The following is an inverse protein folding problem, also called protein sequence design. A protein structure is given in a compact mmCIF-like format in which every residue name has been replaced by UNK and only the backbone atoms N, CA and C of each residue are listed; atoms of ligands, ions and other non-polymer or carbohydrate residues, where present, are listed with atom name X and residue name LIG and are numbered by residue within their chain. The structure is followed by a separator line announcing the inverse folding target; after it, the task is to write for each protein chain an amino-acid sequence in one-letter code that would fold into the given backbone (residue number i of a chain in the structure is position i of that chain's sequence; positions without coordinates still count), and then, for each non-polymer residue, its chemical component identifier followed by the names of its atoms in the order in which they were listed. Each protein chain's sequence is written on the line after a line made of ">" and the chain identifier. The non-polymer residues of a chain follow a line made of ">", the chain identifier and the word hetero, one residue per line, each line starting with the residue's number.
data_IF_515711825835
#
_entry.id   IF_515711825835
#
_cell.length_a   1.000
_cell.length_b   1.000
_cell.length_c   1.000
_cell.angle_alpha   90.00
_cell.angle_beta   90.00
_cell.angle_gamma   90.00
#
_symmetry.space_group_name_H-M   'P 1'
#
loop_
_entity.id
_entity.type
_entity.pdbx_description
1 polymer ?
#
# COMPACT_ATOMS: atom_id res chain seq x y z
N UNK A 1 -5.28 -13.58 -15.14
CA UNK A 1 -6.04 -13.28 -16.15
C UNK A 1 -5.91 -11.30 -15.88
N UNK A 2 -6.21 -10.34 -15.32
CA UNK A 2 -5.86 -9.63 -15.72
C UNK A 2 -5.03 -8.61 -16.47
N UNK A 3 -3.16 -9.61 -16.04
CA UNK A 3 -2.34 -9.27 -16.44
C UNK A 3 -2.31 -9.10 -18.36
N UNK A 4 -3.35 -10.00 -18.41
CA UNK A 4 -3.31 -10.73 -19.94
C UNK A 4 -4.79 -10.69 -20.52
N UNK A 5 -5.67 -10.03 -20.14
CA UNK A 5 -6.81 -10.41 -20.43
C UNK A 5 -7.60 -8.78 -20.77
N UNK A 6 -6.86 -7.90 -20.16
CA UNK A 6 -7.35 -6.31 -20.13
C UNK A 6 -8.20 -6.27 -19.09
N UNK A 7 -8.60 -7.13 -18.49
CA UNK A 7 -9.55 -7.06 -17.13
C UNK A 7 -8.99 -6.13 -15.87
N UNK A 8 -10.34 -5.60 -15.55
CA UNK A 8 -9.82 -4.75 -14.21
C UNK A 8 -8.97 -5.36 -13.05
N UNK A 9 -8.32 -4.67 -13.01
CA UNK A 9 -7.44 -4.54 -11.65
C UNK A 9 -8.09 -5.53 -10.27
N UNK A 10 -8.46 -6.73 -10.01
CA UNK A 10 -9.20 -6.86 -8.96
C UNK A 10 -8.75 -6.56 -7.37
N UNK A 11 -9.14 -6.18 -6.56
CA UNK A 11 -9.07 -5.52 -5.13
C UNK A 11 -8.30 -4.23 -5.77
N UNK A 12 -8.52 -3.49 -6.67
CA UNK A 12 -8.18 -2.04 -7.12
C UNK A 12 -8.66 -0.86 -6.51
N UNK A 13 -8.80 0.21 -6.15
CA UNK A 13 -9.40 1.16 -5.71
C UNK A 13 -10.74 1.32 -6.73
N UNK A 14 -10.80 1.29 -7.88
CA UNK A 14 -11.97 1.42 -8.64
C UNK A 14 -12.61 0.44 -9.09
N UNK A 15 -12.57 -0.88 -8.32
CA UNK A 15 -13.06 -1.85 -8.61
C UNK A 15 -13.67 -1.81 -6.74
N UNK A 16 -12.94 -1.86 -5.39
CA UNK A 16 -13.29 -2.48 -4.59
C UNK A 16 -13.15 -0.88 -3.75
N UNK A 17 -13.73 0.21 -3.67
CA UNK A 17 -13.46 1.76 -3.02
C UNK A 17 -13.32 1.39 -1.28
N UNK A 18 -14.79 0.69 -1.27
CA UNK A 18 -15.35 0.60 0.22
C UNK A 18 -14.30 -0.48 0.58
N UNK A 19 -13.59 -1.49 0.35
CA UNK A 19 -12.26 -2.38 0.55
C UNK A 19 -11.13 -1.59 1.24
N UNK A 20 -10.74 -0.47 0.06
CA UNK A 20 -9.91 0.36 -0.21
C UNK A 20 -9.85 1.74 1.29
N UNK A 21 -11.32 2.09 0.94
CA UNK A 21 -11.39 2.84 2.23
C UNK A 21 -11.20 2.01 3.88
N UNK A 22 -11.87 0.90 4.31
CA UNK A 22 -11.59 0.42 4.91
C UNK A 22 -9.81 -0.16 5.54
N UNK A 23 -8.92 -0.44 4.01
CA UNK A 23 -8.08 -0.51 4.55
C UNK A 23 -7.14 0.79 4.79
N UNK A 24 -7.34 1.52 4.40
CA UNK A 24 -6.88 3.23 4.85
C UNK A 24 -7.08 3.03 6.28
N UNK A 25 -8.34 3.10 6.66
CA UNK A 25 -8.95 3.15 8.08
C UNK A 25 -8.05 2.42 8.76
N UNK A 26 -7.87 1.06 8.60
CA UNK A 26 -7.18 0.12 9.53
C UNK A 26 -5.78 0.61 9.44
N UNK A 27 -4.81 0.90 8.56
CA UNK A 27 -3.61 1.91 8.31
C UNK A 27 -3.20 2.44 9.45
N UNK A 28 -4.35 3.60 9.02
CA UNK A 28 -4.23 5.00 10.29
C UNK A 28 -5.38 4.77 11.69
N UNK A 29 -6.38 4.70 11.32
CA UNK A 29 -7.05 4.58 12.76
C UNK A 29 -6.27 3.17 13.49
N UNK A 30 -6.52 2.08 13.19
CA UNK A 30 -5.30 0.98 13.84
C UNK A 30 -4.52 1.03 14.35
N UNK A 31 -3.74 1.98 13.25
CA UNK A 31 -2.14 2.02 14.26
C UNK A 31 -2.34 3.34 15.26
N UNK A 32 -3.07 3.95 15.00
CA UNK A 32 -3.15 5.30 16.10
C UNK A 32 -3.63 3.98 17.62
N UNK A 33 -4.88 3.28 17.01
CA UNK A 33 -5.10 2.63 18.07
C UNK A 33 -4.50 2.10 18.76
N UNK A 34 -3.92 1.22 18.28
CA UNK A 34 -3.57 -0.37 18.87
C UNK A 34 -1.71 -0.25 18.71
N UNK A 35 -0.84 1.03 18.79
CA UNK A 35 0.26 0.87 18.63
C UNK A 35 1.20 0.43 17.78
N UNK A 36 0.35 0.62 16.10
CA UNK A 36 0.63 0.21 14.93
C UNK A 36 0.42 -1.87 14.77
N UNK A 37 0.15 -2.70 15.59
CA UNK A 37 -0.59 -3.91 15.23
C UNK A 37 -1.64 -3.96 14.20
N UNK A 38 -2.15 -3.27 14.31
CA UNK A 38 -3.80 -3.10 13.13
C UNK A 38 -3.09 -2.74 11.62
N UNK A 39 -2.38 -1.56 11.58
CA UNK A 39 -1.66 -1.32 10.69
C UNK A 39 -0.47 -1.95 9.95
N UNK A 40 -0.12 -2.48 10.98
CA UNK A 40 0.76 -3.43 10.45
C UNK A 40 0.37 -4.90 9.90
N UNK A 41 -0.30 -5.02 10.50
CA UNK A 41 -1.51 -6.89 9.72
C UNK A 41 -1.48 -6.23 8.43
N UNK A 42 -2.05 -5.11 7.76
CA UNK A 42 -2.47 -4.60 7.07
C UNK A 42 -0.96 -4.31 5.60
N UNK A 43 -0.35 -3.62 6.48
CA UNK A 43 0.84 -3.91 5.83
C UNK A 43 1.68 -5.05 5.05
N UNK A 44 1.71 -5.65 5.91
CA UNK A 44 2.14 -7.50 5.76
C UNK A 44 0.75 -7.83 4.80
N UNK A 45 -0.26 -7.82 4.95
CA UNK A 45 -1.44 -8.73 3.72
C UNK A 45 -0.72 -7.79 2.04
N UNK A 46 -0.85 -6.36 2.08
CA UNK A 46 -0.16 -5.75 1.30
C UNK A 46 1.30 -6.24 0.33
N UNK A 47 2.16 -6.29 1.27
CA UNK A 47 3.23 -6.96 0.55
C UNK A 47 3.36 -8.27 -0.10
N UNK A 48 2.72 -9.19 1.07
CA UNK A 48 2.39 -10.85 0.62
C UNK A 48 1.56 -10.25 -0.78
N UNK A 49 0.34 -9.51 -1.00
CA UNK A 49 0.16 -9.54 -2.21
C UNK A 49 0.37 -9.21 -3.52
N UNK A 50 1.64 -8.40 -3.12
CA UNK A 50 2.01 -7.86 -4.28
C UNK A 50 3.48 -8.96 -4.94
N UNK A 51 4.20 -9.61 -3.57
CA UNK A 51 4.40 -10.72 -2.99
C UNK A 51 4.53 -11.85 -4.34
N UNK A 52 2.84 -12.11 -3.71
CA UNK A 52 2.24 -13.16 -4.60
C UNK A 52 2.04 -13.36 -6.22
N UNK A 53 1.52 -12.18 -6.44
CA UNK A 53 1.28 -11.35 -7.67
C UNK A 53 2.61 -11.32 -8.78
N UNK A 54 3.88 -10.89 -7.59
CA UNK A 54 4.83 -10.56 -8.75
C UNK A 54 5.39 -12.05 -9.17
N UNK A 55 5.15 -12.84 -8.26
CA UNK A 55 5.70 -14.29 -7.94
C UNK A 55 5.41 -15.29 -9.24
N UNK A 56 3.89 -15.08 -9.43
CA UNK A 56 2.88 -15.60 -10.43
C UNK A 56 3.64 -15.48 -11.66
N UNK A 57 3.34 -13.96 -12.04
CA UNK A 57 4.31 -13.34 -13.46
C UNK A 57 5.88 -13.92 -13.29
N UNK A 58 6.29 -13.99 -12.71
CA UNK A 58 7.95 -14.47 -12.49
C UNK A 58 7.54 -15.74 -12.88
N UNK A 59 6.92 -16.48 -12.89
CA UNK A 59 7.03 -18.24 -13.25
C UNK A 59 6.23 -18.31 -14.62
N UNK A 60 5.53 -17.69 -14.91
CA UNK A 60 5.31 -16.95 -16.30
C UNK A 60 6.45 -17.57 -17.19
N UNK A 61 7.39 -15.77 -16.93
CA UNK A 61 8.17 -15.03 -17.48
C UNK A 61 9.54 -16.15 -17.34
N UNK A 62 9.75 -17.35 -16.30
CA UNK A 62 10.98 -18.02 -16.48
C UNK A 62 12.39 -17.09 -16.56
N UNK A 63 12.41 -15.74 -15.78
CA UNK A 63 13.08 -15.70 -15.50
C UNK A 63 13.40 -14.37 -14.43
N UNK A 64 13.93 -14.42 -13.25
CA UNK A 64 13.77 -13.85 -12.17
C UNK A 64 14.30 -12.50 -12.12
N UNK A 65 15.16 -12.14 -13.05
CA UNK A 65 15.46 -10.72 -13.25
C UNK A 65 14.40 -9.63 -13.76
N UNK A 66 13.52 -10.20 -13.87
CA UNK A 66 12.36 -9.36 -14.58
C UNK A 66 11.34 -9.01 -13.45
N UNK A 67 11.41 -9.43 -11.78
CA UNK A 67 11.16 -8.82 -10.81
C UNK A 67 10.59 -7.44 -10.73
N UNK A 68 11.63 -6.38 -11.47
CA UNK A 68 11.85 -5.08 -11.45
C UNK A 68 10.00 -4.63 -12.79
N UNK A 69 9.60 -5.78 -12.87
CA UNK A 69 8.77 -5.39 -14.59
C UNK A 69 7.25 -6.76 -14.00
N UNK A 70 7.47 -7.63 -12.61
CA UNK A 70 6.59 -8.37 -12.05
C UNK A 70 5.91 -7.44 -10.85
N UNK A 71 6.68 -6.55 -10.58
CA UNK A 71 6.26 -6.01 -9.35
C UNK A 71 5.90 -4.54 -9.30
N UNK A 72 4.45 -4.37 -9.63
CA UNK A 72 3.83 -3.07 -10.14
C UNK A 72 4.54 -1.98 -9.13
N UNK A 73 4.99 -0.48 -9.51
CA UNK A 73 5.12 0.77 -9.18
C UNK A 73 4.29 1.20 -7.87
N UNK A 74 3.02 1.27 -8.47
CA UNK A 74 2.01 1.56 -7.41
C UNK A 74 2.38 0.50 -6.24
N UNK A 75 2.31 -0.57 -6.33
CA UNK A 75 1.98 -1.36 -5.00
C UNK A 75 3.91 -1.11 -4.10
N UNK A 76 4.67 -0.62 -4.88
CA UNK A 76 6.09 -0.26 -4.07
C UNK A 76 5.32 0.82 -3.19
N UNK A 77 4.69 1.84 -4.04
CA UNK A 77 4.19 3.21 -3.80
C UNK A 77 3.49 3.24 -2.31
N UNK A 78 2.44 2.25 -2.56
CA UNK A 78 1.65 2.14 -1.53
C UNK A 78 2.04 1.26 -0.03
N UNK A 79 3.22 0.19 0.00
CA UNK A 79 3.83 -0.33 0.50
C UNK A 79 4.60 0.96 1.48
N UNK A 80 5.54 1.75 0.42
CA UNK A 80 6.14 2.51 1.44
C UNK A 80 5.35 4.06 2.25
N UNK A 81 4.37 4.24 1.32
CA UNK A 81 3.79 4.82 2.46
C UNK A 81 2.79 4.36 3.31
N UNK A 82 2.41 3.28 3.51
CA UNK A 82 1.85 2.64 4.51
C UNK A 82 2.68 2.32 5.57
N UNK A 83 4.06 1.96 5.46
CA UNK A 83 4.56 1.63 6.29
C UNK A 83 5.28 2.68 7.10
N UNK A 84 5.40 3.90 6.24
CA UNK A 84 5.54 5.27 6.88
C UNK A 84 4.82 5.72 7.96
N UNK A 85 3.29 5.82 7.49
CA UNK A 85 2.00 6.01 8.02
C UNK A 85 1.87 4.82 9.40
N UNK A 86 2.08 3.66 9.43
CA UNK A 86 2.15 3.00 10.39
C UNK A 86 3.10 2.81 11.18
N UNK A 87 4.25 3.58 11.18
CA UNK A 87 5.43 4.01 12.12
C UNK A 87 5.13 5.10 12.47
N UNK A 88 4.53 6.19 12.18
CA UNK A 88 4.23 7.41 12.66
C UNK A 88 2.99 7.69 13.49
N UNK A 89 1.86 6.35 13.07
CA UNK A 89 0.51 6.78 13.92
C UNK A 89 0.96 5.65 14.82
N UNK A 90 1.67 4.97 14.97
CA UNK A 90 1.98 3.94 15.76
C UNK A 90 2.88 4.96 17.34
N UNK A 91 3.89 6.02 17.07
CA UNK A 91 4.45 6.28 18.17
C UNK A 91 3.65 7.36 19.47
N UNK A 92 2.56 7.57 18.88
CA UNK A 92 1.66 7.73 20.44
C UNK A 92 1.32 6.86 20.96
N UNK A 93 0.82 5.54 21.07
CA UNK A 93 0.45 4.93 22.28
C UNK A 93 2.22 4.21 22.99
N UNK A 94 3.39 3.95 21.63
CA UNK A 94 4.80 4.16 22.27
C UNK A 94 5.35 4.43 22.77
N UNK A 95 5.08 5.90 22.79
CA UNK A 95 5.72 7.36 23.62
C UNK A 95 5.41 7.02 25.22
N UNK A 96 3.88 6.64 25.32
CA UNK A 96 3.76 6.92 26.37
C UNK A 96 3.06 8.60 26.86
N UNK A 97 3.35 9.05 26.29
CA UNK A 97 3.11 10.74 26.18
C UNK A 97 2.08 11.25 25.20
N UNK A 98 0.91 10.89 25.07
CA UNK A 98 0.21 10.54 24.03
C UNK A 98 -0.85 12.57 24.33
N UNK A 99 -0.36 13.32 23.41
CA UNK A 99 -1.13 14.44 22.98
C UNK A 99 -1.16 14.73 21.46
N UNK A 100 -2.38 14.25 21.21
CA UNK A 100 -2.53 14.68 19.31
C UNK A 100 -2.45 15.71 19.00
N UNK A 101 -2.40 16.62 19.23
CA UNK A 101 -2.54 18.24 18.69
C UNK A 101 -0.90 18.55 18.60
N UNK A 102 -0.24 18.32 19.80
CA UNK A 102 1.11 19.02 19.75
C UNK A 102 1.91 17.42 18.77
N UNK A 103 1.35 16.29 18.93
CA UNK A 103 1.94 15.16 18.05
C UNK A 103 1.79 15.53 16.02
N UNK A 104 0.61 15.48 16.08
CA UNK A 104 0.61 16.08 14.61
C UNK A 104 1.38 17.73 14.10
N UNK A 105 0.95 18.50 14.81
CA UNK A 105 1.78 19.57 14.35
C UNK A 105 3.28 19.29 14.12
N UNK A 106 4.06 18.43 15.17
CA UNK A 106 5.96 17.86 14.97
C UNK A 106 5.71 17.00 13.50
N UNK A 107 4.37 16.41 13.56
CA UNK A 107 4.73 14.68 12.76
C UNK A 107 3.85 15.21 11.19
N UNK A 108 3.41 16.77 11.29
CA UNK A 108 2.58 17.02 9.87
C UNK A 108 3.24 16.73 8.75
N UNK A 109 4.53 17.33 8.49
CA UNK A 109 5.21 17.06 7.61
C UNK A 109 5.54 15.69 6.92
N UNK A 110 5.93 14.77 7.71
CA UNK A 110 6.32 13.25 7.90
C UNK A 110 4.91 12.93 6.80
N UNK A 111 3.47 12.64 7.55
CA UNK A 111 2.29 12.56 7.85
C UNK A 111 1.84 12.75 5.90
N UNK A 112 2.22 14.28 5.76
CA UNK A 112 1.74 14.40 4.44
C UNK A 112 2.48 13.75 3.41
N UNK A 113 4.15 13.68 3.37
CA UNK A 113 4.97 12.54 3.03
C UNK A 113 4.48 11.12 2.25
N UNK A 114 4.30 10.98 3.64
CA UNK A 114 4.08 9.25 3.09
C UNK A 114 2.19 9.14 3.08
N UNK A 115 1.39 10.31 3.18
CA UNK A 115 0.11 10.09 2.54
C UNK A 115 0.30 10.28 1.21
N UNK A 116 1.19 11.27 0.86
CA UNK A 116 1.28 11.98 -0.70
C UNK A 116 1.93 10.68 -1.34
N UNK A 117 3.00 10.05 -1.09
CA UNK A 117 3.69 8.25 -1.73
C UNK A 117 2.50 7.86 -1.74
N UNK A 118 1.78 7.19 -1.00
CA UNK A 118 0.45 6.47 -0.24
C UNK A 118 -0.58 6.66 -1.57
N UNK A 119 -0.94 7.96 -1.15
CA UNK A 119 -1.50 8.35 -2.82
C UNK A 119 -1.25 8.67 -3.82
N UNK A 120 -0.06 9.14 -4.20
CA UNK A 120 0.47 8.74 -5.48
C UNK A 120 0.50 6.97 -5.66
N UNK A 121 0.44 6.26 -5.06
CA UNK A 121 0.38 4.53 -5.52
C UNK A 121 -1.16 4.25 -5.47
N UNK A 122 -2.00 5.15 -4.94
CA UNK A 122 -3.51 5.12 -5.55
C UNK A 122 -3.65 5.09 -6.32
N UNK A 123 -3.38 6.77 -7.13
CA UNK A 123 -3.29 6.96 -8.36
C UNK A 123 -2.89 6.51 -9.68
N UNK A 124 -1.42 5.75 -9.12
CA UNK A 124 -1.01 5.02 -10.43
C UNK A 124 -1.53 3.61 -10.25
N UNK A 125 -1.95 2.83 -9.07
CA UNK A 125 -2.95 1.87 -9.91
C UNK A 125 -4.24 1.93 -10.03
N UNK A 126 -4.96 3.15 -10.06
CA UNK A 126 -6.45 3.51 -11.00
C UNK A 126 -5.61 3.73 -12.52
N UNK A 127 -4.57 4.12 -12.41
CA UNK A 127 -4.58 4.14 -14.30
C UNK A 127 -3.62 3.23 -14.53
N UNK A 128 -2.73 3.38 -14.11
CA UNK A 128 -1.30 2.22 -14.96
C UNK A 128 -1.68 0.61 -15.23
N UNK A 129 -2.11 0.03 -14.81
CA UNK A 129 -2.94 -0.98 -14.75
C UNK A 129 -3.50 -1.32 -16.52
N UNK A 130 -3.67 -0.14 -16.83
CA UNK A 130 -4.46 0.20 -18.35
C UNK A 130 -3.32 -0.05 -19.34
N UNK A 131 -2.26 -0.01 -19.06
CA UNK A 131 -0.55 0.59 -19.36
C UNK A 131 0.00 -1.29 -18.80
N UNK A 132 -0.14 -1.93 -17.97
CA UNK A 132 0.55 -2.99 -17.60
C UNK A 132 -0.48 -4.02 -17.91
N UNK A 133 0.24 -4.23 -19.25
CA UNK A 133 -0.61 -5.82 -19.63
C UNK A 133 0.40 -6.42 -20.28
N UNK A 134 0.93 -8.09 -20.48
CA UNK A 134 1.69 -8.60 -21.01
C UNK A 134 1.33 -9.21 -21.78
N UNK A 135 1.86 -9.68 -22.86
CA UNK A 135 1.62 -10.37 -24.26
C UNK A 135 1.66 -11.77 -23.61
N UNK A 136 0.89 -12.63 -23.90
CA UNK A 136 1.40 -14.47 -23.57
C UNK A 136 1.88 -14.45 -24.76
#
# INVERSE_FOLDING_TARGET
>A
EWYFARSPLPGGITVEPLATAAEIAGIVLGSLLTGGLVGAWFLVRMANLAAFSAGHLLGIFGNPILIFIALPVWSILQIAGAGGLVVLCAEPLLSGRFALGPWFRRRSRLLALFSGIYAIGLLAEAILPAFWHFHG
#
